data_IF_049484352038
#
_entry.id   IF_049484352038
#
_cell.length_a   1.000
_cell.length_b   1.000
_cell.length_c   1.000
_cell.angle_alpha   90.00
_cell.angle_beta   90.00
_cell.angle_gamma   90.00
#
_symmetry.space_group_name_H-M   'P 1'
#
loop_
_entity.id
_entity.type
_entity.pdbx_description
1 polymer ?
#
# COMPACT_ATOMS: atom_id res chain seq x y z
N UNK A 1 -12.37 -1.24 19.45
CA UNK A 1 -12.07 -2.75 19.80
C UNK A 1 -11.87 -3.22 19.00
N UNK A 2 -10.41 -3.97 18.49
CA UNK A 2 -10.23 -5.11 17.99
C UNK A 2 -10.69 -6.97 18.16
N UNK A 3 -11.49 -7.34 17.04
CA UNK A 3 -12.00 -8.89 17.56
C UNK A 3 -11.08 -9.32 16.40
N UNK A 4 -9.93 -10.15 17.52
CA UNK A 4 -9.32 -10.70 16.74
C UNK A 4 -9.52 -12.28 16.14
N UNK A 5 -10.26 -12.59 17.16
CA UNK A 5 -11.46 -13.64 16.52
C UNK A 5 -12.86 -13.69 16.67
N UNK A 6 -13.92 -13.90 15.74
CA UNK A 6 -14.89 -13.99 15.41
C UNK A 6 -15.79 -14.89 16.47
N UNK A 7 -17.05 -14.30 16.39
CA UNK A 7 -18.46 -14.86 17.18
C UNK A 7 -19.25 -15.29 16.10
N UNK A 8 -20.55 -15.21 16.51
CA UNK A 8 -21.43 -15.83 15.73
C UNK A 8 -22.06 -15.13 14.51
N UNK A 9 -21.68 -13.74 14.29
CA UNK A 9 -22.02 -12.42 13.64
C UNK A 9 -23.17 -11.42 14.18
N UNK A 10 -23.93 -12.12 15.09
CA UNK A 10 -25.12 -11.33 15.81
C UNK A 10 -24.06 -10.18 16.93
N UNK A 11 -23.61 -10.99 17.45
CA UNK A 11 -22.63 -10.64 18.38
C UNK A 11 -22.16 -8.95 17.78
N UNK A 12 -21.53 -9.61 17.39
CA UNK A 12 -20.59 -7.99 16.56
C UNK A 12 -21.40 -7.00 15.96
N UNK A 13 -22.62 -7.38 15.19
CA UNK A 13 -23.87 -6.36 14.78
C UNK A 13 -24.22 -5.96 15.79
N UNK A 14 -24.63 -6.24 16.71
CA UNK A 14 -25.03 -5.28 18.21
C UNK A 14 -24.04 -4.87 18.85
N UNK A 15 -22.18 -4.96 19.01
CA UNK A 15 -21.67 -4.37 19.63
C UNK A 15 -21.40 -3.28 18.84
N UNK A 16 -21.76 -3.15 17.12
CA UNK A 16 -21.33 -2.06 16.46
C UNK A 16 -22.31 -0.65 17.00
N UNK A 17 -23.61 -1.26 17.96
CA UNK A 17 -24.50 -0.32 18.59
C UNK A 17 -24.66 0.02 20.02
N UNK A 18 -23.37 -0.21 20.22
CA UNK A 18 -23.05 -0.10 22.21
C UNK A 18 -23.02 1.31 22.22
N UNK A 19 -23.51 1.82 23.46
CA UNK A 19 -23.92 2.99 23.72
C UNK A 19 -22.98 4.06 24.09
N UNK A 20 -21.10 3.37 23.62
CA UNK A 20 -20.23 4.49 23.91
C UNK A 20 -19.95 4.74 22.79
N UNK A 21 -20.21 4.65 21.48
CA UNK A 21 -20.26 4.71 20.38
C UNK A 21 -18.45 4.11 20.10
N UNK A 22 -18.08 3.49 20.88
CA UNK A 22 -16.81 2.50 20.10
C UNK A 22 -17.12 1.69 18.89
N UNK A 23 -15.76 1.72 18.10
CA UNK A 23 -15.51 1.33 16.79
C UNK A 23 -15.07 -0.06 16.82
N UNK A 24 -16.40 -1.10 16.59
CA UNK A 24 -15.63 -2.64 16.16
C UNK A 24 -14.98 -2.71 14.99
N UNK A 25 -13.47 -3.16 15.45
CA UNK A 25 -12.98 -3.60 14.31
C UNK A 25 -12.55 -5.47 14.63
N UNK A 26 -13.23 -5.58 13.16
CA UNK A 26 -12.50 -7.45 12.81
C UNK A 26 -11.32 -7.68 11.91
N UNK A 27 -11.28 -8.82 12.32
CA UNK A 27 -10.37 -9.47 11.24
C UNK A 27 -10.74 -9.76 10.00
N UNK A 28 -9.93 -9.23 9.08
CA UNK A 28 -10.40 -9.14 7.25
C UNK A 28 -9.15 -10.40 6.75
N UNK A 29 -8.16 -10.56 7.49
CA UNK A 29 -7.07 -11.75 6.93
C UNK A 29 -7.65 -12.71 6.44
N UNK A 30 -8.79 -13.78 7.24
CA UNK A 30 -9.48 -15.00 6.94
C UNK A 30 -9.95 -15.31 5.43
N UNK A 31 -10.53 -14.14 4.88
CA UNK A 31 -10.89 -14.61 3.32
C UNK A 31 -12.66 -15.40 3.63
N UNK A 32 -12.76 -15.68 4.55
CA UNK A 32 -14.08 -16.14 5.31
C UNK A 32 -15.43 -15.46 4.69
N UNK A 33 -16.21 -15.69 5.18
CA UNK A 33 -17.66 -15.54 4.66
C UNK A 33 -18.11 -14.59 6.31
N UNK A 34 -17.41 -14.29 7.03
CA UNK A 34 -17.55 -13.62 8.31
C UNK A 34 -18.05 -12.26 8.65
N UNK A 35 -17.57 -11.33 6.89
CA UNK A 35 -18.24 -10.19 6.85
C UNK A 35 -19.49 -9.67 6.33
N UNK A 36 -19.76 -11.03 5.53
CA UNK A 36 -21.19 -11.10 5.11
C UNK A 36 -21.97 -11.55 6.32
N UNK A 37 -21.94 -12.52 6.85
CA UNK A 37 -22.53 -13.20 7.87
C UNK A 37 -22.85 -11.71 8.72
N UNK A 38 -21.99 -11.24 9.47
CA UNK A 38 -22.19 -10.03 10.56
C UNK A 38 -23.35 -9.08 9.56
N UNK A 39 -23.36 -8.65 7.91
CA UNK A 39 -24.08 -8.37 7.83
C UNK A 39 -25.23 -8.78 7.04
N UNK A 40 -25.78 -9.80 7.32
CA UNK A 40 -26.75 -10.33 7.60
C UNK A 40 -27.98 -9.72 8.61
N UNK A 41 -26.80 -9.62 9.89
CA UNK A 41 -27.87 -9.07 10.96
C UNK A 41 -27.91 -7.43 11.49
N UNK A 42 -27.42 -6.99 10.37
CA UNK A 42 -27.71 -5.42 9.44
C UNK A 42 -26.96 -4.68 11.03
N UNK A 43 -25.42 -4.48 10.59
CA UNK A 43 -24.66 -4.28 11.69
C UNK A 43 -24.96 -2.21 11.68
N UNK A 44 -24.28 -1.37 12.28
CA UNK A 44 -24.28 -0.35 12.24
C UNK A 44 -22.78 0.28 11.70
N UNK A 45 -22.50 0.06 10.36
CA UNK A 45 -21.46 0.33 9.42
C UNK A 45 -20.68 1.10 9.39
N UNK A 46 -20.78 2.31 10.17
CA UNK A 46 -19.87 3.19 10.71
C UNK A 46 -19.12 2.83 11.89
N UNK A 47 -20.00 2.45 12.31
CA UNK A 47 -19.03 1.77 13.87
C UNK A 47 -18.51 0.53 13.39
N UNK A 48 -18.24 -0.26 11.97
CA UNK A 48 -18.10 -1.31 11.47
C UNK A 48 -16.37 -1.73 11.00
N UNK A 49 -15.23 -1.72 11.41
CA UNK A 49 -13.68 -1.55 10.64
C UNK A 49 -13.18 -3.14 10.58
N UNK A 50 -12.48 -3.15 8.92
CA UNK A 50 -11.91 -4.39 9.03
C UNK A 50 -10.58 -3.92 8.85
N UNK A 51 -9.76 -4.93 9.86
CA UNK A 51 -8.10 -4.87 9.68
C UNK A 51 -7.40 -6.58 9.81
N UNK A 52 -6.44 -6.30 8.74
CA UNK A 52 -5.88 -7.32 8.70
C UNK A 52 -4.62 -7.90 9.87
N UNK A 53 -4.33 -8.88 9.91
CA UNK A 53 -3.32 -9.45 10.59
C UNK A 53 -2.07 -9.08 10.10
N UNK A 54 -0.91 -8.56 11.33
CA UNK A 54 0.65 -8.71 10.62
C UNK A 54 1.19 -10.05 11.02
N UNK A 55 2.05 -10.28 10.50
CA UNK A 55 2.89 -11.79 10.70
C UNK A 55 4.27 -11.79 11.30
N UNK A 56 4.66 -12.07 12.55
CA UNK A 56 5.37 -12.28 13.09
C UNK A 56 7.30 -13.20 12.40
N UNK A 57 6.55 -14.08 11.95
CA UNK A 57 7.66 -14.54 11.50
C UNK A 57 7.49 -14.41 9.74
N UNK A 58 9.01 -15.05 9.19
CA UNK A 58 9.05 -14.78 7.67
C UNK A 58 8.39 -16.08 7.14
N UNK A 59 8.00 -15.62 5.78
CA UNK A 59 7.01 -16.33 5.24
C UNK A 59 5.71 -16.80 5.59
N UNK A 60 5.04 -15.97 6.29
CA UNK A 60 3.80 -16.17 7.00
C UNK A 60 2.96 -15.15 6.78
N UNK A 61 3.40 -14.13 5.84
CA UNK A 61 2.66 -12.86 5.86
C UNK A 61 1.87 -13.50 4.80
N UNK A 62 0.42 -12.66 4.58
CA UNK A 62 -0.29 -12.73 3.52
C UNK A 62 -0.07 -12.72 1.65
N UNK A 63 -0.16 -13.39 0.68
CA UNK A 63 0.23 -13.48 -0.31
C UNK A 63 -0.69 -12.22 -0.90
N UNK A 64 -0.36 -11.64 -1.81
CA UNK A 64 -0.49 -10.64 -2.96
C UNK A 64 -2.36 -10.99 -3.41
N UNK A 65 -2.78 -11.97 -4.00
CA UNK A 65 -3.51 -11.92 -4.19
C UNK A 65 -4.69 -12.79 -3.24
N UNK A 66 -4.69 -13.28 -1.96
CA UNK A 66 -5.46 -13.45 -1.23
C UNK A 66 -5.83 -12.20 0.00
N UNK A 67 -4.91 -11.40 -0.68
CA UNK A 67 -5.16 -9.75 0.41
C UNK A 67 -6.02 -8.96 -0.52
N UNK A 68 -6.06 -9.01 -1.44
CA UNK A 68 -7.00 -8.38 -2.96
C UNK A 68 -8.46 -8.85 -2.41
N UNK A 69 -8.27 -10.03 -2.39
CA UNK A 69 -9.62 -10.80 -1.90
C UNK A 69 -10.22 -11.02 -1.10
N UNK A 70 -9.58 -10.61 -0.09
CA UNK A 70 -9.85 -10.41 1.66
C UNK A 70 -10.55 -8.83 1.51
N UNK A 71 -9.44 -7.80 0.72
CA UNK A 71 -10.23 -6.18 1.18
C UNK A 71 -11.04 -6.05 0.15
N UNK A 72 -11.18 -6.72 -0.74
CA UNK A 72 -13.08 -6.82 -1.36
C UNK A 72 -13.70 -7.32 -1.00
N UNK A 73 -13.90 -8.12 0.06
CA UNK A 73 -14.83 -8.23 0.87
C UNK A 73 -15.55 -7.33 1.47
N UNK A 74 -14.43 -6.33 2.14
CA UNK A 74 -14.91 -5.65 3.00
C UNK A 74 -15.22 -4.14 2.13
N UNK A 75 -14.32 -3.78 0.95
CA UNK A 75 -14.70 -2.79 0.58
C UNK A 75 -16.37 -2.76 -0.75
N UNK A 76 -16.94 -4.24 -0.63
CA UNK A 76 -18.31 -4.24 -1.18
C UNK A 76 -19.33 -3.62 0.02
N UNK A 77 -18.95 -3.58 0.71
CA UNK A 77 -20.01 -3.28 1.75
C UNK A 77 -19.24 -1.79 2.62
N UNK A 78 -17.89 -0.76 1.93
CA UNK A 78 -17.50 0.43 2.39
C UNK A 78 -17.24 0.41 3.15
N UNK A 79 -16.87 -0.53 4.05
CA UNK A 79 -16.10 -0.52 5.15
C UNK A 79 -14.74 -0.34 4.96
N UNK A 80 -14.67 0.92 6.01
CA UNK A 80 -13.16 1.47 6.38
C UNK A 80 -12.14 0.33 6.30
N UNK A 81 -11.32 -0.20 6.14
CA UNK A 81 -10.12 -1.24 5.63
C UNK A 81 -8.20 -0.68 6.12
N UNK A 82 -7.82 -1.74 7.28
CA UNK A 82 -6.35 -1.51 7.40
C UNK A 82 -5.76 -2.66 7.08
N UNK A 83 -4.31 -1.85 7.03
CA UNK A 83 -3.27 -2.98 6.96
C UNK A 83 -2.61 -2.43 8.11
N UNK A 84 -1.05 -3.95 7.86
CA UNK A 84 -0.05 -3.07 8.74
C UNK A 84 1.70 -3.09 8.19
N UNK A 85 2.24 -2.23 8.51
CA UNK A 85 3.42 -1.98 7.87
C UNK A 85 4.61 -2.49 8.56
N UNK A 86 5.85 -2.91 8.30
CA UNK A 86 7.02 -2.96 8.75
C UNK A 86 8.30 -1.61 8.70
N UNK A 87 8.36 -1.09 10.26
CA UNK A 87 9.45 -0.69 10.32
C UNK A 87 11.06 -1.70 10.60
N UNK A 88 12.01 -0.82 9.47
CA UNK A 88 12.92 -1.42 9.46
C UNK A 88 13.88 -0.74 10.42
N UNK A 89 13.56 -0.20 11.17
CA UNK A 89 14.37 0.73 12.78
C UNK A 89 13.88 0.23 13.97
N UNK A 90 13.01 -0.11 13.90
CA UNK A 90 11.81 -0.45 15.18
C UNK A 90 12.12 -1.54 15.57
N UNK A 91 12.49 -2.38 16.74
CA UNK A 91 13.25 -3.39 17.97
C UNK A 91 12.05 -4.19 18.70
N UNK A 92 10.88 -3.29 18.92
CA UNK A 92 10.13 -3.54 19.79
C UNK A 92 8.60 -4.34 19.01
N UNK A 93 7.91 -4.99 19.77
CA UNK A 93 7.09 -5.97 19.37
C UNK A 93 6.24 -6.16 20.36
N UNK A 94 5.31 -7.14 19.89
CA UNK A 94 4.35 -8.57 20.82
C UNK A 94 5.26 -9.47 21.02
N UNK A 95 5.77 -10.13 20.59
CA UNK A 95 6.47 -11.33 20.39
C UNK A 95 7.79 -10.91 20.96
N UNK A 96 8.84 -12.12 20.93
CA UNK A 96 10.04 -12.17 21.20
C UNK A 96 10.69 -12.08 19.52
N UNK A 97 9.83 -13.18 18.77
CA UNK A 97 10.36 -13.21 17.82
C UNK A 97 9.66 -11.96 16.81
N UNK A 98 10.12 -11.40 15.80
CA UNK A 98 10.20 -10.38 15.03
C UNK A 98 10.86 -10.28 13.81
N UNK A 99 10.59 -11.05 12.77
CA UNK A 99 11.35 -11.23 11.11
C UNK A 99 10.64 -10.25 10.74
N UNK A 100 10.12 -8.90 11.33
CA UNK A 100 9.16 -7.82 10.69
C UNK A 100 7.98 -8.32 10.72
N UNK A 101 7.40 -7.29 11.09
CA UNK A 101 5.64 -7.41 11.33
C UNK A 101 5.22 -6.41 10.17
N UNK A 102 4.45 -7.24 9.28
CA UNK A 102 3.80 -6.73 8.39
C UNK A 102 2.44 -7.71 7.80
N UNK A 103 1.83 -7.01 6.82
CA UNK A 103 0.42 -7.78 6.53
C UNK A 103 0.77 -8.65 5.32
N UNK A 104 1.12 -7.91 4.08
CA UNK A 104 1.73 -8.74 2.94
C UNK A 104 3.28 -9.32 3.42
N UNK A 105 3.76 -10.06 2.83
CA UNK A 105 4.50 -10.99 3.23
C UNK A 105 5.58 -10.00 2.39
N UNK A 106 5.47 -9.54 0.90
CA UNK A 106 6.08 -8.98 0.10
C UNK A 106 6.92 -8.09 0.69
N UNK A 107 6.06 -7.09 1.95
CA UNK A 107 6.56 -5.74 2.36
C UNK A 107 7.60 -6.23 3.74
N UNK A 108 7.61 -7.30 3.81
CA UNK A 108 8.39 -7.70 5.12
C UNK A 108 10.37 -7.10 4.86
N UNK A 109 10.75 -7.00 3.67
CA UNK A 109 12.17 -6.04 3.44
C UNK A 109 12.30 -4.86 2.84
N UNK A 110 11.01 -4.43 2.24
CA UNK A 110 10.48 -2.93 1.86
C UNK A 110 10.98 -1.73 2.85
N UNK A 111 11.42 -0.81 2.11
CA UNK A 111 11.16 0.73 2.56
C UNK A 111 10.18 0.60 3.22
N UNK A 112 9.49 1.44 4.05
CA UNK A 112 8.57 1.87 4.75
C UNK A 112 7.41 2.84 4.07
N UNK A 113 8.17 3.69 3.05
CA UNK A 113 7.41 4.25 2.53
C UNK A 113 7.20 3.76 0.76
N UNK A 114 8.01 2.65 0.73
CA UNK A 114 7.32 1.79 -0.36
C UNK A 114 6.23 0.66 -0.36
N UNK A 115 6.26 0.32 0.98
CA UNK A 115 5.14 -0.64 1.87
C UNK A 115 4.09 0.33 1.81
N UNK A 116 4.02 1.76 1.94
CA UNK A 116 2.66 2.55 2.29
C UNK A 116 2.36 3.26 1.07
N UNK A 117 3.20 3.38 -0.43
CA UNK A 117 3.04 3.71 -1.44
C UNK A 117 2.17 2.39 -2.51
N UNK A 118 2.49 1.40 -2.10
CA UNK A 118 2.17 0.08 -2.42
C UNK A 118 0.40 0.21 -2.14
N UNK A 119 0.21 0.27 -0.67
CA UNK A 119 -1.05 -0.05 -0.11
C UNK A 119 -1.57 1.18 -0.81
N UNK A 120 -1.50 2.16 -0.70
CA UNK A 120 -2.42 3.38 -1.22
C UNK A 120 -2.90 3.28 -2.45
N UNK A 121 -1.53 2.31 -3.59
CA UNK A 121 -2.09 2.32 -5.15
C UNK A 121 -2.63 1.26 -5.41
N UNK A 122 -3.04 0.18 -4.37
CA UNK A 122 -4.30 0.00 -4.66
C UNK A 122 -5.57 -0.01 -4.72
N UNK A 123 -5.74 1.31 -3.93
CA UNK A 123 -6.97 1.89 -3.39
C UNK A 123 -8.04 0.77 -2.77
N UNK A 124 -7.50 -0.15 -1.77
CA UNK A 124 -8.12 -0.84 -1.04
C UNK A 124 -8.17 -1.06 0.43
N UNK A 125 -6.88 -0.26 1.17
CA UNK A 125 -6.91 0.15 2.32
C UNK A 125 -6.92 1.86 2.59
N UNK A 126 -7.45 1.60 3.41
CA UNK A 126 -7.72 3.07 4.38
C UNK A 126 -6.50 3.55 4.92
N UNK A 127 -6.66 2.76 6.25
CA UNK A 127 -5.40 3.52 7.39
C UNK A 127 -4.29 2.03 7.62
N UNK A 128 -3.08 3.21 7.53
CA UNK A 128 -2.03 1.97 7.32
C UNK A 128 -1.26 2.56 8.66
N UNK A 129 -1.01 1.59 9.52
CA UNK A 129 -0.57 1.49 10.88
C UNK A 129 0.94 0.25 10.66
N UNK A 130 2.05 1.42 11.25
CA UNK A 130 3.08 0.36 11.79
C UNK A 130 3.09 -0.68 12.99
N UNK A 131 3.47 -1.51 12.14
CA UNK A 131 3.16 -2.76 13.51
C UNK A 131 4.14 -3.36 14.70
N UNK A 132 5.24 -2.37 14.52
CA UNK A 132 6.61 -2.93 15.20
C UNK A 132 6.83 -1.43 16.17
N UNK A 133 7.46 -0.94 16.96
CA UNK A 133 8.04 0.48 17.02
C UNK A 133 9.94 0.22 17.87
N UNK A 134 10.28 1.14 18.08
CA UNK A 134 10.14 2.42 17.69
C UNK A 134 10.07 2.88 15.84
N UNK A 135 9.21 3.46 15.50
CA UNK A 135 9.84 4.01 13.65
C UNK A 135 10.79 4.97 13.97
N UNK A 136 11.51 5.30 13.17
CA UNK A 136 12.71 6.24 13.45
C UNK A 136 11.87 7.47 13.08
N UNK A 137 12.35 8.81 13.11
CA UNK A 137 11.60 9.77 13.00
C UNK A 137 11.93 10.16 11.08
N UNK A 138 12.66 9.81 10.52
CA UNK A 138 12.95 9.30 9.26
C UNK A 138 11.79 8.22 8.37
N UNK A 139 11.14 7.36 9.35
CA UNK A 139 10.64 6.42 8.78
C UNK A 139 9.47 7.16 8.94
N UNK A 140 8.79 7.78 9.56
CA UNK A 140 7.73 8.06 10.18
C UNK A 140 7.73 9.52 9.42
N UNK A 141 8.56 10.42 8.63
CA UNK A 141 8.31 11.64 8.07
C UNK A 141 7.91 10.49 6.41
N UNK A 142 8.38 9.78 5.74
CA UNK A 142 8.66 8.75 4.50
C UNK A 142 7.54 8.18 4.60
N UNK A 143 6.57 7.74 5.70
CA UNK A 143 5.34 6.90 5.32
C UNK A 143 4.73 8.76 5.69
N UNK A 144 4.62 9.33 6.24
CA UNK A 144 3.55 10.49 6.33
C UNK A 144 3.81 11.21 4.75
N UNK A 145 4.70 11.20 3.94
CA UNK A 145 5.01 12.04 2.64
C UNK A 145 4.42 10.74 1.48
N UNK A 146 4.32 9.61 1.93
CA UNK A 146 4.45 8.83 0.93
C UNK A 146 2.42 8.63 1.49
N UNK A 147 2.29 8.64 2.33
CA UNK A 147 0.57 8.64 2.41
C UNK A 147 -0.41 9.71 1.85
N UNK A 148 0.33 10.87 2.15
CA UNK A 148 -0.35 11.96 1.83
C UNK A 148 -0.16 12.60 0.33
N UNK A 149 1.31 11.92 -0.37
CA UNK A 149 1.28 12.11 -1.73
C UNK A 149 -0.03 11.94 -2.79
N UNK A 150 0.24 13.51 -3.35
CA UNK A 150 -0.91 13.53 -4.39
C UNK A 150 -1.05 12.63 -5.56
N UNK A 151 0.23 12.41 -6.13
CA UNK A 151 0.33 11.12 -7.07
C UNK A 151 1.26 9.74 -6.92
N UNK A 152 1.54 8.87 -7.68
CA UNK A 152 2.55 8.08 -7.17
C UNK A 152 3.84 8.52 -7.34
N UNK A 153 4.69 8.44 -6.57
CA UNK A 153 6.07 8.43 -7.05
C UNK A 153 7.10 7.58 -7.41
N UNK A 154 7.63 7.45 -8.08
CA UNK A 154 8.77 6.19 -8.35
C UNK A 154 10.50 6.91 -7.77
N UNK A 155 11.20 6.31 -7.32
CA UNK A 155 12.54 6.41 -7.25
C UNK A 155 13.29 5.75 -8.70
N UNK A 156 14.05 6.82 -8.94
CA UNK A 156 14.76 6.66 -10.02
C UNK A 156 16.31 6.87 -10.12
N UNK A 157 16.87 6.01 -10.28
CA UNK A 157 18.59 6.34 -10.17
C UNK A 157 18.84 6.20 -11.89
N UNK A 158 19.65 7.60 -11.67
CA UNK A 158 20.15 7.86 -13.06
C UNK A 158 21.65 7.51 -13.18
N UNK A 159 21.70 6.88 -14.63
CA UNK A 159 23.29 6.57 -15.42
C UNK A 159 23.86 7.59 -15.01
N UNK A 160 25.47 7.86 -14.74
CA UNK A 160 26.05 8.45 -14.88
C UNK A 160 26.68 9.60 -15.72
N UNK A 161 25.91 9.21 -17.24
CA UNK A 161 25.70 9.42 -18.43
C UNK A 161 24.71 10.58 -18.67
N UNK A 162 24.01 10.33 -17.87
CA UNK A 162 22.52 11.38 -18.41
C UNK A 162 22.52 13.13 -18.36
N UNK A 163 22.14 13.39 -19.84
CA UNK A 163 22.11 14.84 -19.96
C UNK A 163 21.48 15.54 -19.49
N UNK A 164 21.72 16.91 -19.41
CA UNK A 164 21.28 17.90 -18.47
C UNK A 164 19.40 17.82 -19.15
N UNK A 165 19.25 17.94 -20.89
CA UNK A 165 18.10 17.61 -20.86
C UNK A 165 17.24 16.53 -20.17
N UNK A 166 17.72 15.53 -20.78
CA UNK A 166 17.16 14.32 -20.33
C UNK A 166 16.67 14.30 -18.34
N UNK A 167 17.69 14.48 -18.16
CA UNK A 167 17.44 15.04 -16.76
C UNK A 167 15.90 16.24 -15.86
N UNK A 168 16.15 17.42 -17.07
CA UNK A 168 14.73 18.26 -16.88
C UNK A 168 14.19 17.42 -17.27
N UNK A 169 13.85 16.45 -18.39
CA UNK A 169 12.90 15.95 -18.95
C UNK A 169 12.15 15.01 -17.78
N UNK A 170 12.73 13.95 -17.25
CA UNK A 170 12.42 12.89 -15.80
C UNK A 170 11.64 13.37 -14.62
N UNK A 171 12.74 15.09 -14.47
CA UNK A 171 12.33 15.42 -12.71
C UNK A 171 11.39 16.68 -12.75
N UNK A 172 11.51 17.52 -14.24
CA UNK A 172 11.14 18.96 -14.15
C UNK A 172 9.60 18.70 -15.33
N UNK A 173 9.04 17.21 -15.02
CA UNK A 173 7.64 17.54 -15.58
C UNK A 173 6.41 16.08 -14.63
N UNK A 174 5.73 16.15 -14.72
CA UNK A 174 4.13 15.73 -14.13
C UNK A 174 3.98 14.19 -14.97
N UNK A 175 4.93 13.41 -15.06
CA UNK A 175 4.55 12.28 -15.92
C UNK A 175 3.19 12.13 -15.80
N UNK A 176 2.57 12.09 -17.11
CA UNK A 176 0.76 11.41 -17.47
C UNK A 176 0.97 10.17 -17.83
N UNK A 177 0.51 9.78 -17.82
CA UNK A 177 0.40 7.96 -18.27
C UNK A 177 -1.08 8.14 -19.37
N UNK A 178 -0.91 7.89 -21.16
CA UNK A 178 -1.32 8.16 -22.01
C UNK A 178 -3.05 7.71 -21.87
N UNK A 179 -2.45 6.30 -20.95
CA UNK A 179 -3.99 5.29 -20.92
C UNK A 179 -4.22 4.29 -22.01
N UNK A 180 -3.36 4.29 -22.89
CA UNK A 180 -3.44 2.90 -23.97
C UNK A 180 -2.36 2.17 -23.24
N UNK A 181 -2.91 1.09 -22.81
CA UNK A 181 -1.45 -0.12 -22.31
C UNK A 181 -0.65 -0.69 -23.01
N UNK A 182 0.62 -0.86 -23.28
CA UNK A 182 1.03 -1.62 -23.84
C UNK A 182 1.81 -2.40 -22.71
N UNK A 183 1.82 -3.79 -22.96
CA UNK A 183 2.48 -4.63 -21.98
C UNK A 183 3.74 -4.42 -21.51
N UNK A 184 4.47 -3.91 -22.48
CA UNK A 184 5.85 -3.30 -22.44
C UNK A 184 6.48 -1.82 -21.88
N UNK A 185 5.59 -1.00 -21.66
CA UNK A 185 5.98 0.24 -21.58
C UNK A 185 5.26 1.23 -21.32
N UNK A 186 5.53 2.03 -20.11
CA UNK A 186 4.53 3.33 -19.42
C UNK A 186 4.70 4.01 -20.70
N UNK A 187 3.82 5.09 -21.42
CA UNK A 187 4.46 6.06 -21.70
C UNK A 187 4.23 7.22 -21.15
N UNK A 188 4.55 8.60 -21.21
CA UNK A 188 4.50 9.83 -21.13
C UNK A 188 4.51 10.25 -22.23
N UNK A 189 3.31 11.16 -22.85
CA UNK A 189 3.09 11.56 -24.39
C UNK A 189 3.64 13.21 -24.32
N UNK A 190 3.48 13.83 -23.27
CA UNK A 190 3.51 15.66 -22.81
C UNK A 190 4.97 15.87 -22.89
N UNK A 191 6.04 15.06 -22.63
CA UNK A 191 7.17 15.42 -22.56
C UNK A 191 7.91 15.38 -23.70
N UNK A 192 7.55 14.58 -25.04
CA UNK A 192 7.68 14.55 -26.33
C UNK A 192 7.43 16.19 -27.14
N UNK A 193 6.67 16.85 -26.71
CA UNK A 193 5.80 17.92 -27.12
C UNK A 193 7.07 19.27 -26.11
N UNK A 194 6.82 19.13 -25.04
CA UNK A 194 7.75 19.96 -24.82
C UNK A 194 9.05 20.17 -24.48
N UNK A 195 9.60 18.92 -25.32
CA UNK A 195 10.91 19.08 -24.64
C UNK A 195 11.88 18.64 -26.47
N UNK A 196 10.16 18.52 -27.82
CA UNK A 196 11.06 18.13 -29.25
C UNK A 196 11.96 19.05 -29.99
N UNK A 197 12.26 20.42 -29.21
CA UNK A 197 13.71 21.03 -29.82
C UNK A 197 14.88 21.08 -28.77
N UNK A 198 15.15 20.58 -27.74
CA UNK A 198 16.30 20.12 -26.78
C UNK A 198 16.94 18.63 -27.76
N UNK A 199 18.05 18.51 -27.60
CA UNK A 199 19.04 17.16 -28.28
C UNK A 199 19.13 16.58 -27.39
N UNK A 200 18.46 15.36 -28.13
CA UNK A 200 19.14 13.95 -27.43
C UNK A 200 19.76 13.28 -27.97
N UNK A 201 21.03 13.31 -28.22
CA UNK A 201 21.96 12.72 -28.89
C UNK A 201 21.57 11.12 -28.68
N UNK A 202 22.26 10.22 -29.60
CA UNK A 202 21.75 8.75 -29.11
C UNK A 202 23.40 8.25 -28.17
N UNK A 203 23.11 7.92 -27.15
CA UNK A 203 23.65 7.22 -25.92
C UNK A 203 23.18 6.16 -24.92
N UNK A 204 24.05 5.80 -24.76
CA UNK A 204 23.29 4.02 -23.71
C UNK A 204 22.18 3.35 -24.11
N UNK A 205 22.34 3.34 -25.36
CA UNK A 205 20.94 2.42 -26.81
C UNK A 205 21.20 1.02 -26.15
N UNK A 206 21.65 0.45 -24.35
CA UNK A 206 21.09 -0.78 -24.28
C UNK A 206 19.78 -1.58 -24.76
N UNK A 207 20.05 -3.29 -24.80
CA UNK A 207 18.32 -3.54 -24.34
C UNK A 207 17.87 -3.03 -23.54
N UNK A 208 16.29 -2.92 -23.26
CA UNK A 208 15.77 -2.66 -22.02
C UNK A 208 15.13 -3.49 -21.75
N UNK A 209 15.16 -3.21 -20.00
CA UNK A 209 14.89 -3.96 -19.01
C UNK A 209 13.62 -3.66 -18.40
N UNK A 210 12.87 -4.40 -18.10
CA UNK A 210 12.01 -3.87 -16.91
C UNK A 210 12.12 -2.72 -15.77
N UNK A 211 11.48 -2.12 -15.60
CA UNK A 211 12.22 -0.36 -14.34
C UNK A 211 12.72 0.67 -15.44
N UNK A 212 13.41 0.41 -16.48
CA UNK A 212 14.37 1.67 -17.01
C UNK A 212 13.27 2.75 -17.62
N UNK A 213 13.85 3.90 -17.39
CA UNK A 213 13.60 4.91 -17.81
C UNK A 213 14.35 5.31 -19.41
N UNK A 214 13.48 5.46 -20.44
CA UNK A 214 13.47 5.89 -21.72
C UNK A 214 13.31 7.06 -22.58
N UNK A 215 13.78 7.54 -23.25
CA UNK A 215 13.62 8.56 -24.16
C UNK A 215 13.46 8.47 -25.30
#
# INVERSE_FOLDING_TARGET
MRLDLGFTGAEEAQMTRNPYRLKIEINMSGGTNYVDNIMSYSPDTDHLLGSHNFYPHRYTGLGYQHFVYCCEKFRRYNLNTMAFVNSQTATFGPWPTQDGLCTLEDHRELAIDTQVKHLRLTGLIDDITIANAYASEAELQAMSESFHALYPILHVDVVEDITEDERLCLFNHLHSYRGDASEYLLRSTLTRVYYKNQPFPAHNTQNIKRGVCVN
#
